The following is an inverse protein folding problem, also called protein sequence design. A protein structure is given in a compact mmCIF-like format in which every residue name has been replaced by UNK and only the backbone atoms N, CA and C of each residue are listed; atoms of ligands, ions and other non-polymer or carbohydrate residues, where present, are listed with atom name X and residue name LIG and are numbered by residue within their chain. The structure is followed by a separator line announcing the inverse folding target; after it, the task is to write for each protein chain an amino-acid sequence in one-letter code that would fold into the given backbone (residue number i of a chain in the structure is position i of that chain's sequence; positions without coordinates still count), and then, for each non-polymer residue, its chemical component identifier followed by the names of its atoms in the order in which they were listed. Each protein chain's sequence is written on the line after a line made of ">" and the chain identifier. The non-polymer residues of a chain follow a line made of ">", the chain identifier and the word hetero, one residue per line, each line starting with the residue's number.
data_IF_063823352516
#
_entry.id   IF_063823352516
#
_cell.length_a   1.000
_cell.length_b   1.000
_cell.length_c   1.000
_cell.angle_alpha   90.00
_cell.angle_beta   90.00
_cell.angle_gamma   90.00
#
_symmetry.space_group_name_H-M   'P 1'
#
loop_
_entity.id
_entity.type
_entity.pdbx_description
1 polymer ?
#
# COMPACT_ATOMS: atom_id res chain seq x y z
N UNK A 1 12.39 3.14 -15.70
CA UNK A 1 13.63 4.52 -14.85
C UNK A 1 13.06 4.63 -14.04
N UNK A 2 13.64 3.82 -12.89
CA UNK A 2 13.76 3.83 -10.99
C UNK A 2 14.32 5.39 -10.64
N UNK A 3 13.45 6.03 -10.67
CA UNK A 3 13.63 7.62 -9.80
C UNK A 3 13.06 7.12 -8.23
N UNK A 4 14.05 6.05 -7.73
CA UNK A 4 13.76 5.08 -6.65
C UNK A 4 12.58 5.99 -5.51
N UNK A 5 12.01 6.40 -5.48
CA UNK A 5 11.17 7.34 -5.06
C UNK A 5 9.76 7.05 -5.47
N UNK A 6 10.17 6.61 -6.94
CA UNK A 6 7.90 6.29 -7.35
C UNK A 6 7.91 5.04 -7.87
N UNK A 7 6.87 4.29 -7.70
CA UNK A 7 6.58 3.03 -8.22
C UNK A 7 4.99 3.37 -9.29
N UNK A 8 5.24 2.77 -10.36
CA UNK A 8 4.39 2.49 -11.36
C UNK A 8 3.56 1.43 -11.79
N UNK A 9 2.50 1.22 -11.20
CA UNK A 9 1.71 0.38 -11.25
C UNK A 9 0.55 0.42 -12.95
N UNK A 10 0.29 -0.79 -13.20
CA UNK A 10 -0.67 -1.20 -13.92
C UNK A 10 -1.63 -2.02 -14.55
N UNK A 11 -2.54 -1.97 -13.62
CA UNK A 11 -3.90 -2.80 -13.39
C UNK A 11 -5.54 -2.68 -13.93
N UNK A 12 -5.26 -4.01 -14.16
CA UNK A 12 -6.77 -4.50 -15.21
C UNK A 12 -7.81 -4.62 -13.92
N UNK A 13 -8.23 -4.26 -13.38
CA UNK A 13 -9.53 -4.53 -12.85
C UNK A 13 -10.73 -4.80 -13.45
N UNK A 14 -11.00 -6.49 -13.51
CA UNK A 14 -11.91 -7.22 -14.47
C UNK A 14 -13.77 -6.86 -13.81
N UNK A 15 -13.77 -7.04 -12.76
CA UNK A 15 -15.18 -6.59 -12.06
C UNK A 15 -15.34 -5.44 -11.02
N UNK A 16 -16.10 -4.73 -10.73
CA UNK A 16 -15.99 -4.02 -9.60
C UNK A 16 -15.70 -4.53 -8.19
N UNK A 17 -15.01 -4.31 -7.29
CA UNK A 17 -14.63 -4.75 -5.84
C UNK A 17 -14.92 -3.87 -4.63
N UNK A 18 -15.31 -4.73 -3.94
CA UNK A 18 -15.50 -4.07 -2.44
C UNK A 18 -14.26 -4.75 -1.85
N UNK A 19 -13.38 -3.64 -1.37
CA UNK A 19 -12.12 -4.18 -0.41
C UNK A 19 -12.55 -4.73 0.71
N UNK A 20 -12.89 -6.03 1.00
CA UNK A 20 -13.41 -6.37 2.52
C UNK A 20 -12.57 -6.61 3.57
N UNK A 21 -11.19 -6.90 3.31
CA UNK A 21 -9.94 -7.29 3.60
C UNK A 21 -8.51 -6.77 3.13
N UNK A 22 -7.59 -6.57 4.34
CA UNK A 22 -6.19 -6.58 4.13
C UNK A 22 -5.35 -7.02 5.19
N UNK A 23 -4.30 -8.24 4.84
CA UNK A 23 -3.47 -8.54 5.66
C UNK A 23 -1.96 -7.53 5.28
N UNK A 24 -1.20 -7.39 6.28
CA UNK A 24 0.11 -6.95 5.59
C UNK A 24 1.08 -7.19 7.07
N UNK A 25 2.09 -7.70 6.49
CA UNK A 25 3.09 -7.97 7.21
C UNK A 25 4.84 -7.07 7.00
N UNK A 26 5.20 -6.78 7.61
CA UNK A 26 6.30 -5.84 7.74
C UNK A 26 7.65 -6.67 8.25
N UNK A 27 8.51 -6.73 7.40
CA UNK A 27 9.49 -7.73 7.83
C UNK A 27 10.56 -6.96 7.93
N UNK A 28 11.27 -7.45 8.85
CA UNK A 28 13.14 -6.64 9.00
C UNK A 28 13.53 -7.38 9.65
N UNK A 29 14.98 -7.71 9.04
CA UNK A 29 16.49 -8.92 9.27
C UNK A 29 15.53 -9.97 9.26
N UNK A 30 15.02 -10.25 8.66
CA UNK A 30 14.39 -11.54 8.14
C UNK A 30 13.58 -11.76 8.96
N UNK A 31 12.68 -10.99 10.00
CA UNK A 31 11.78 -11.43 11.31
C UNK A 31 10.44 -10.30 11.18
N UNK A 32 9.16 -10.88 11.57
CA UNK A 32 8.02 -9.89 11.11
C UNK A 32 8.05 -9.05 12.28
N UNK A 33 8.19 -7.96 12.00
CA UNK A 33 8.27 -6.68 12.87
C UNK A 33 7.03 -6.31 13.46
N UNK A 34 6.10 -6.18 12.29
CA UNK A 34 4.63 -5.62 12.13
C UNK A 34 3.98 -6.59 11.79
N UNK A 35 2.76 -7.17 12.03
CA UNK A 35 1.82 -7.68 11.73
C UNK A 35 0.07 -7.05 11.70
N UNK A 36 -0.21 -6.32 10.29
CA UNK A 36 -1.81 -5.84 10.92
C UNK A 36 -2.73 -6.55 9.97
N UNK A 37 -4.05 -6.65 10.45
CA UNK A 37 -5.00 -7.45 9.91
C UNK A 37 -6.09 -6.55 9.82
N UNK A 38 -6.55 -5.79 9.23
CA UNK A 38 -7.92 -5.34 8.78
C UNK A 38 -9.04 -5.53 8.35
N UNK A 39 -10.41 -5.63 8.61
CA UNK A 39 -11.74 -5.76 8.32
C UNK A 39 -11.77 -4.88 7.96
N UNK A 40 -12.50 -4.18 6.52
CA UNK A 40 -13.59 -2.70 6.44
C UNK A 40 -12.34 -1.96 6.23
N UNK A 41 -10.95 -1.99 5.68
CA UNK A 41 -9.64 -1.41 5.03
C UNK A 41 -10.31 0.30 4.57
N UNK A 42 -11.29 0.16 4.35
CA UNK A 42 -11.63 1.15 4.05
C UNK A 42 -12.81 2.52 5.28
N UNK A 43 -12.77 1.67 6.06
CA UNK A 43 -13.45 2.60 7.64
C UNK A 43 -11.85 3.15 8.49
N UNK A 44 -10.55 2.67 7.42
CA UNK A 44 -9.59 3.17 8.06
C UNK A 44 -9.17 4.28 7.57
N UNK A 45 -8.91 5.47 8.54
CA UNK A 45 -8.57 6.73 8.33
C UNK A 45 -7.23 7.04 7.31
N UNK A 46 -6.72 6.40 7.21
CA UNK A 46 -5.21 6.60 6.69
C UNK A 46 -5.47 5.48 4.90
N UNK A 47 -5.76 4.55 5.32
CA UNK A 47 -6.14 3.79 3.74
C UNK A 47 -7.32 4.15 2.81
N UNK A 48 -8.40 4.62 3.32
CA UNK A 48 -9.46 5.51 2.88
C UNK A 48 -8.77 6.47 1.89
N UNK A 49 -7.86 7.37 1.96
CA UNK A 49 -7.53 8.64 1.50
C UNK A 49 -6.48 7.88 0.12
N UNK A 50 -5.33 6.79 0.63
CA UNK A 50 -4.76 5.84 -0.33
C UNK A 50 -5.94 4.91 -1.44
N UNK A 51 -6.81 4.39 -1.31
CA UNK A 51 -7.96 3.57 -2.01
C UNK A 51 -8.15 5.16 -3.04
N UNK A 52 -8.65 6.11 -2.77
CA UNK A 52 -9.37 6.65 -3.23
C UNK A 52 -8.55 7.67 -4.65
N UNK A 53 -7.48 7.98 -3.60
CA UNK A 53 -6.50 8.94 -4.80
C UNK A 53 -5.76 7.61 -5.77
N UNK A 54 -5.60 6.36 -5.36
CA UNK A 54 -5.05 5.60 -6.54
C UNK A 54 -5.60 4.94 -7.60
N UNK A 55 -6.55 4.24 -6.71
CA UNK A 55 -7.53 3.17 -7.36
C UNK A 55 -9.23 4.22 -7.68
N UNK A 56 -9.11 5.42 -8.35
CA UNK A 56 -10.29 5.89 -8.18
C UNK A 56 -11.61 5.44 -7.05
N UNK A 57 -11.32 5.03 -6.29
CA UNK A 57 -12.74 4.28 -5.89
C UNK A 57 -13.71 5.03 -5.23
N UNK A 58 -14.48 4.49 -4.65
CA UNK A 58 -16.14 5.66 -4.99
C UNK A 58 -16.20 6.07 -3.30
N UNK A 59 -16.50 6.43 -2.67
CA UNK A 59 -17.00 7.34 -1.50
C UNK A 59 -16.89 5.98 -0.36
N UNK A 60 -17.92 4.81 -0.93
CA UNK A 60 -17.59 3.47 0.20
C UNK A 60 -16.63 2.44 -0.81
N UNK A 61 -15.47 3.11 -1.33
CA UNK A 61 -14.06 2.02 -1.68
C UNK A 61 -14.75 0.62 -2.59
N UNK A 62 -15.73 1.17 -3.39
CA UNK A 62 -15.49 0.40 -4.41
C UNK A 62 -15.05 0.73 -5.89
N UNK A 63 -13.95 -0.18 -5.67
CA UNK A 63 -12.86 0.12 -7.07
C UNK A 63 -13.82 -0.96 -8.35
N UNK A 64 -14.12 0.64 -9.20
CA UNK A 64 -14.60 0.01 -10.47
C UNK A 64 -13.79 -0.75 -11.48
N UNK A 65 -14.68 -1.62 -12.09
CA UNK A 65 -13.62 -2.23 -13.23
C UNK A 65 -13.16 -1.01 -14.45
N UNK A 66 -12.07 -1.45 -14.75
CA UNK A 66 -11.04 -0.39 -15.25
C UNK A 66 -9.84 -1.16 -15.59
N UNK A 67 -9.32 0.08 -16.13
CA UNK A 67 -7.90 -0.18 -16.55
C UNK A 67 -7.10 1.24 -15.71
N UNK A 68 -6.29 1.23 -14.94
CA UNK A 68 -5.52 2.09 -13.61
C UNK A 68 -3.96 2.13 -14.01
N UNK A 69 -3.23 3.10 -14.44
CA UNK A 69 -2.26 3.57 -14.45
C UNK A 69 -1.99 4.34 -12.90
N UNK A 70 -1.11 3.98 -12.15
CA UNK A 70 -1.03 4.47 -10.94
C UNK A 70 0.65 4.99 -10.97
N UNK A 71 0.81 6.19 -10.27
CA UNK A 71 1.94 6.52 -10.08
C UNK A 71 2.20 6.70 -8.72
N UNK A 72 2.87 6.10 -7.83
CA UNK A 72 2.66 6.11 -6.28
C UNK A 72 4.03 6.49 -5.88
N UNK A 73 4.02 8.25 -5.28
CA UNK A 73 5.24 8.32 -4.45
C UNK A 73 5.46 7.67 -3.04
N UNK A 74 6.14 6.82 -2.94
CA UNK A 74 6.45 6.06 -1.64
C UNK A 74 6.53 6.70 -0.52
N UNK A 75 7.93 7.77 -1.03
CA UNK A 75 8.45 9.04 0.03
C UNK A 75 7.44 9.64 0.54
N UNK A 76 6.15 10.06 -0.05
CA UNK A 76 5.11 11.07 0.18
C UNK A 76 4.08 10.32 0.87
N UNK A 77 4.15 9.19 0.48
CA UNK A 77 2.95 8.08 1.27
C UNK A 77 3.63 7.68 2.70
N UNK A 78 4.71 7.23 2.36
CA UNK A 78 5.65 6.91 4.30
C UNK A 78 5.27 8.24 5.08
N UNK A 79 5.61 9.35 4.74
CA UNK A 79 5.63 10.62 5.23
C UNK A 79 3.99 11.03 5.63
N UNK A 80 3.31 10.76 4.94
CA UNK A 80 1.90 11.11 4.89
C UNK A 80 1.17 10.35 6.34
N UNK A 81 1.54 8.77 6.04
CA UNK A 81 0.85 7.71 6.68
C UNK A 81 2.16 7.57 8.27
N UNK A 82 3.03 7.37 8.21
CA UNK A 82 3.65 7.23 9.65
C UNK A 82 4.28 9.05 10.78
N UNK A 83 3.74 9.81 9.90
CA UNK A 83 3.90 11.42 10.60
C UNK A 83 5.20 11.41 11.69
N UNK A 84 6.10 10.78 10.91
CA UNK A 84 7.44 11.21 11.28
C UNK A 84 8.14 10.28 12.22
N UNK A 85 7.11 9.09 12.58
CA UNK A 85 7.78 7.95 13.37
C UNK A 85 8.36 7.05 12.13
N UNK A 86 9.05 7.00 11.56
CA UNK A 86 9.28 5.73 10.76
C UNK A 86 10.21 4.90 11.43
N UNK A 87 10.42 3.37 10.85
CA UNK A 87 10.81 2.60 10.74
C UNK A 87 11.95 2.20 9.74
N UNK A 88 12.93 2.67 10.19
CA UNK A 88 14.72 2.49 9.24
C UNK A 88 15.35 1.01 8.86
N UNK A 89 16.10 1.46 8.49
CA UNK A 89 16.65 0.15 7.41
C UNK A 89 15.87 -0.80 6.66
N UNK A 90 16.34 -1.65 6.19
CA UNK A 90 15.59 -2.84 5.18
C UNK A 90 14.58 -3.24 5.83
N UNK A 91 13.47 -3.27 4.75
CA UNK A 91 11.90 -3.79 5.73
C UNK A 91 11.38 -4.38 4.01
N UNK A 92 10.93 -5.40 4.06
CA UNK A 92 9.72 -6.16 3.34
C UNK A 92 8.53 -6.06 3.39
N UNK A 93 7.67 -5.50 2.55
CA UNK A 93 6.11 -5.01 3.12
C UNK A 93 5.57 -6.60 1.98
N UNK A 94 4.75 -7.06 2.72
CA UNK A 94 3.91 -8.21 2.10
C UNK A 94 2.54 -7.94 2.38
N UNK A 95 1.78 -7.69 1.68
CA UNK A 95 0.00 -6.98 1.52
C UNK A 95 -0.68 -7.99 0.54
N UNK A 96 -1.10 -8.07 1.29
CA UNK A 96 -2.75 -9.16 0.47
C UNK A 96 -4.11 -8.46 0.70
N UNK A 97 -4.50 -7.67 -0.26
CA UNK A 97 -6.06 -7.30 -0.70
C UNK A 97 -6.61 -8.07 -1.07
N UNK A 98 -7.96 -8.29 -0.47
CA UNK A 98 -8.65 -9.18 -0.66
C UNK A 98 -10.50 -8.84 -0.67
N UNK A 99 -11.29 -9.19 -1.30
CA UNK A 99 -12.65 -9.02 -1.03
C UNK A 99 -13.30 -10.37 -0.77
N UNK A 100 -14.39 -10.14 -0.03
CA UNK A 100 -15.30 -11.74 0.03
C UNK A 100 -15.22 -12.76 -0.87
N UNK A 101 -15.28 -12.06 -1.96
CA UNK A 101 -15.19 -13.32 -3.37
C UNK A 101 -14.16 -13.75 -4.03
N UNK A 102 -13.08 -12.41 -3.88
CA UNK A 102 -11.92 -13.34 -4.59
C UNK A 102 -10.81 -12.24 -4.11
N UNK A 103 -9.78 -12.10 -4.69
CA UNK A 103 -8.32 -12.03 -4.47
C UNK A 103 -8.16 -10.62 -5.21
N UNK A 104 -8.14 -9.44 -4.80
CA UNK A 104 -7.90 -7.78 -5.75
C UNK A 104 -6.10 -7.48 -5.79
N UNK A 105 -5.26 -8.45 -4.57
CA UNK A 105 -3.88 -7.83 -5.33
C UNK A 105 -2.97 -8.22 -4.40
N UNK A 106 -2.22 -8.40 -4.28
CA UNK A 106 -0.96 -9.36 -3.22
C UNK A 106 0.38 -8.37 -3.97
N UNK A 107 1.08 -7.64 -2.84
CA UNK A 107 2.21 -6.96 -3.04
C UNK A 107 3.15 -7.30 -2.19
N UNK A 108 4.34 -7.30 -2.99
CA UNK A 108 5.78 -8.01 -2.56
C UNK A 108 6.88 -6.51 -2.76
N UNK A 109 6.83 -5.75 -1.41
CA UNK A 109 7.77 -4.17 -1.82
C UNK A 109 8.94 -4.71 -0.58
N UNK A 110 10.49 -4.29 -1.49
CA UNK A 110 11.30 -4.62 -0.42
C UNK A 110 11.92 -2.97 -0.55
N UNK A 111 11.97 -2.09 0.86
CA UNK A 111 12.23 -0.77 0.48
C UNK A 111 13.47 -0.73 1.35
N UNK A 112 14.40 -0.05 1.47
CA UNK A 112 15.65 0.77 2.66
C UNK A 112 14.65 2.07 2.80
N UNK A 113 14.50 2.59 3.92
CA UNK A 113 13.81 3.90 4.69
C UNK A 113 15.25 4.22 5.49
N UNK A 114 15.62 4.96 5.01
CA UNK A 114 16.63 6.02 5.70
C UNK A 114 16.55 7.19 6.64
N UNK A 115 16.81 7.86 7.30
CA UNK A 115 17.29 9.52 7.60
C UNK A 115 17.06 10.38 6.80
N UNK A 116 16.17 11.21 6.80
CA UNK A 116 16.72 12.50 5.85
C UNK A 116 18.07 12.97 5.27
N UNK A 117 18.81 13.21 6.67
CA UNK A 117 20.15 13.78 6.99
C UNK A 117 21.07 12.20 7.16
N UNK A 118 21.30 11.64 6.32
CA UNK A 118 22.70 10.38 6.64
C UNK A 118 23.18 10.28 5.33
N UNK A 119 23.80 11.44 5.33
CA UNK A 119 25.33 11.36 4.36
C UNK A 119 26.01 11.29 5.04
N UNK A 120 26.62 10.06 4.68
CA UNK A 120 28.01 10.09 5.02
C UNK A 120 28.87 10.24 3.93
#
# INVERSE_FOLDING_TARGET
>A
MLDGVNMFYDIIVKEDVTLSQVKMVVISNGKPLVRLQMKKPCDHLFLKPLFVSLLNATKDCVILKGHYKINLDIQNTAQKYYGGMFLYGNLTFKAIFYSDNCNFSCVLMSTTLTPRNSTS
#
